data_IF_163141007502
#
_entry.id   IF_163141007502
#
_cell.length_a   1.000
_cell.length_b   1.000
_cell.length_c   1.000
_cell.angle_alpha   90.00
_cell.angle_beta   90.00
_cell.angle_gamma   90.00
#
_symmetry.space_group_name_H-M   'P 1'
#
loop_
_entity.id
_entity.type
_entity.pdbx_description
1 polymer ?
#
# COMPACT_ATOMS: atom_id res chain seq x y z
N UNK A 1 14.67 4.27 10.99
CA UNK A 1 14.62 3.59 12.52
C UNK A 1 14.54 4.82 13.59
N UNK A 2 13.51 4.07 14.43
CA UNK A 2 12.85 4.76 15.54
C UNK A 2 13.94 5.29 16.32
N UNK A 3 14.09 6.33 16.96
CA UNK A 3 15.39 6.51 18.01
C UNK A 3 14.43 5.87 19.39
N UNK A 4 13.27 6.70 19.62
CA UNK A 4 12.43 6.85 20.46
C UNK A 4 11.28 4.87 20.67
N UNK A 5 11.33 4.83 22.18
CA UNK A 5 10.52 3.98 21.68
C UNK A 5 8.82 3.96 21.29
N UNK A 6 8.70 5.27 21.57
CA UNK A 6 7.37 5.97 21.20
C UNK A 6 7.34 6.25 19.23
N UNK A 7 8.46 6.29 19.10
CA UNK A 7 8.62 5.91 17.86
C UNK A 7 8.30 4.54 17.46
N UNK A 8 9.10 3.46 18.06
CA UNK A 8 8.95 2.18 17.48
C UNK A 8 7.60 1.35 17.54
N UNK A 9 6.93 1.65 19.03
CA UNK A 9 5.17 1.27 18.86
C UNK A 9 4.58 2.09 17.87
N UNK A 10 4.45 3.73 17.50
CA UNK A 10 3.73 3.73 15.98
C UNK A 10 4.02 3.16 15.31
N UNK A 11 5.15 3.05 14.55
CA UNK A 11 5.55 2.33 13.05
C UNK A 11 4.75 0.71 13.57
N UNK A 12 5.28 0.10 14.27
CA UNK A 12 4.65 -1.02 14.98
C UNK A 12 2.73 -1.10 14.79
N UNK A 13 2.11 -0.49 15.31
CA UNK A 13 0.59 0.01 15.18
C UNK A 13 0.34 0.79 14.15
N UNK A 14 1.04 0.87 13.41
CA UNK A 14 0.66 1.29 11.66
C UNK A 14 1.06 0.31 10.50
N UNK A 15 2.30 -0.65 10.80
CA UNK A 15 2.34 -1.74 10.22
C UNK A 15 0.69 -2.58 10.55
N UNK A 16 0.43 -2.78 11.29
CA UNK A 16 -0.61 -3.97 12.11
C UNK A 16 -1.94 -3.34 11.46
N UNK A 17 -1.89 -1.99 11.22
CA UNK A 17 -3.37 -1.67 10.75
C UNK A 17 -2.93 -1.40 9.24
N UNK A 18 -2.20 -1.23 8.55
CA UNK A 18 -2.35 -1.54 6.91
C UNK A 18 -2.59 -2.89 6.77
N UNK A 19 -2.08 -4.05 7.84
CA UNK A 19 -2.38 -5.31 7.34
C UNK A 19 -3.93 -5.89 7.79
N UNK A 20 -4.21 -5.39 8.47
CA UNK A 20 -5.71 -5.10 9.34
C UNK A 20 -6.38 -4.61 7.90
N UNK A 21 -6.25 -3.98 7.31
CA UNK A 21 -7.10 -2.98 6.22
C UNK A 21 -6.89 -4.10 4.45
N UNK A 22 -5.56 -4.55 4.69
CA UNK A 22 -5.25 -5.89 3.18
C UNK A 22 -6.15 -6.83 3.81
N UNK A 23 -6.24 -7.65 5.21
CA UNK A 23 -6.53 -8.34 5.15
C UNK A 23 -8.21 -8.37 4.85
N UNK A 24 -8.81 -7.31 5.68
CA UNK A 24 -10.30 -6.66 5.08
C UNK A 24 -10.48 -6.51 3.52
N UNK A 25 -9.69 -5.81 2.97
CA UNK A 25 -9.72 -5.77 1.59
C UNK A 25 -9.77 -7.23 0.92
N UNK A 26 -9.08 -7.98 0.95
CA UNK A 26 -9.04 -9.24 0.46
C UNK A 26 -10.50 -10.78 0.88
N UNK A 27 -10.85 -9.96 1.98
CA UNK A 27 -12.49 -10.34 2.58
C UNK A 27 -13.34 -10.60 1.51
N UNK A 28 -13.65 -8.73 1.46
CA UNK A 28 -14.73 -8.53 0.59
C UNK A 28 -14.35 -8.32 -1.10
N UNK A 29 -13.14 -9.04 -1.18
CA UNK A 29 -12.65 -9.17 -2.79
C UNK A 29 -13.40 -11.23 -3.03
N UNK A 30 -12.76 -11.56 -2.02
CA UNK A 30 -13.16 -13.25 -1.71
C UNK A 30 -14.81 -13.33 -2.31
N UNK A 31 -15.15 -12.52 -1.60
CA UNK A 31 -16.96 -12.30 -1.68
C UNK A 31 -16.91 -12.10 -2.82
N UNK A 32 -16.72 -11.16 -3.62
CA UNK A 32 -17.10 -10.29 -4.93
C UNK A 32 -16.76 -11.16 -6.01
N UNK A 33 -15.30 -12.28 -6.07
CA UNK A 33 -14.80 -13.34 -6.58
C UNK A 33 -15.92 -14.76 -6.97
N UNK A 34 -16.63 -14.76 -5.66
CA UNK A 34 -17.75 -16.09 -6.06
C UNK A 34 -18.49 -16.03 -7.19
N UNK A 35 -19.05 -14.61 -7.58
CA UNK A 35 -20.14 -14.46 -8.30
C UNK A 35 -19.74 -14.63 -9.84
N UNK A 36 -18.32 -14.73 -10.24
CA UNK A 36 -17.92 -15.18 -11.26
C UNK A 36 -17.99 -16.58 -11.86
N UNK A 37 -17.91 -16.53 -13.03
CA UNK A 37 -18.47 -17.93 -13.97
C UNK A 37 -17.41 -18.40 -15.18
N UNK A 38 -16.41 -19.19 -14.27
CA UNK A 38 -15.27 -19.22 -15.40
C UNK A 38 -15.52 -19.82 -16.56
N UNK A 39 -16.59 -20.39 -17.29
CA UNK A 39 -17.29 -20.98 -18.57
C UNK A 39 -17.94 -19.20 -19.58
N UNK A 40 -18.52 -18.29 -18.29
CA UNK A 40 -18.51 -16.77 -19.35
C UNK A 40 -17.99 -16.20 -18.15
N UNK A 41 -16.43 -15.74 -18.16
CA UNK A 41 -16.00 -14.74 -17.42
C UNK A 41 -15.91 -13.71 -18.07
N UNK A 42 -15.94 -13.57 -19.30
CA UNK A 42 -16.30 -12.26 -19.50
C UNK A 42 -17.58 -11.39 -19.45
N UNK A 43 -18.89 -12.29 -19.56
CA UNK A 43 -19.81 -11.37 -18.89
C UNK A 43 -19.95 -11.10 -17.25
N UNK A 44 -19.81 -12.16 -17.09
CA UNK A 44 -19.60 -12.29 -15.32
C UNK A 44 -18.39 -11.24 -14.42
N UNK A 45 -17.47 -10.91 -15.71
CA UNK A 45 -16.46 -10.11 -15.22
C UNK A 45 -16.68 -8.42 -15.52
N UNK A 46 -17.25 -8.45 -16.66
CA UNK A 46 -18.07 -7.08 -16.60
C UNK A 46 -18.96 -6.42 -15.72
N UNK A 47 -20.20 -7.31 -14.96
CA UNK A 47 -20.75 -7.00 -13.74
C UNK A 47 -20.11 -7.21 -12.75
N UNK A 48 -18.85 -7.39 -12.37
CA UNK A 48 -18.29 -7.53 -11.21
C UNK A 48 -17.05 -6.42 -11.36
N UNK A 49 -16.30 -6.05 -12.06
CA UNK A 49 -15.46 -4.88 -12.14
C UNK A 49 -15.97 -3.70 -11.63
N UNK A 50 -16.81 -3.11 -11.48
CA UNK A 50 -16.81 -1.74 -10.64
C UNK A 50 -17.13 -1.71 -8.71
N UNK A 51 -17.68 -3.47 -8.37
CA UNK A 51 -17.46 -4.02 -7.33
C UNK A 51 -16.01 -3.54 -7.06
N UNK A 52 -15.18 -4.73 -7.60
CA UNK A 52 -13.93 -4.60 -7.69
C UNK A 52 -13.11 -2.88 -7.73
N UNK A 53 -13.29 -2.20 -8.52
CA UNK A 53 -12.90 -0.64 -8.09
C UNK A 53 -13.32 0.09 -7.23
N UNK A 54 -14.42 -0.25 -6.69
CA UNK A 54 -14.96 0.37 -5.09
C UNK A 54 -14.24 -0.02 -4.34
N UNK A 55 -13.79 -1.16 -4.20
CA UNK A 55 -13.30 -2.02 -2.94
C UNK A 55 -11.77 -1.01 -2.95
N UNK A 56 -11.29 -0.61 -4.12
CA UNK A 56 -9.93 0.32 -3.85
C UNK A 56 -10.55 1.30 -3.64
N UNK A 57 -11.24 2.07 -4.41
CA UNK A 57 -11.66 3.91 -4.11
C UNK A 57 -11.79 3.81 -2.83
N UNK A 58 -12.77 2.72 -2.01
CA UNK A 58 -13.27 3.12 -0.54
C UNK A 58 -12.00 2.75 0.29
N UNK A 59 -11.14 1.99 -0.11
CA UNK A 59 -10.39 1.37 1.10
C UNK A 59 -8.82 2.17 0.81
N UNK A 60 -8.08 2.84 -0.58
CA UNK A 60 -7.21 3.63 -0.46
C UNK A 60 -7.40 5.20 0.34
N UNK A 61 -8.18 5.37 0.33
CA UNK A 61 -7.92 6.86 1.15
C UNK A 61 -7.79 6.60 2.28
N UNK A 62 -8.70 5.74 3.04
CA UNK A 62 -8.12 4.63 4.21
C UNK A 62 -6.81 4.38 4.81
N UNK A 63 -6.22 3.95 3.74
CA UNK A 63 -4.61 3.54 4.37
C UNK A 63 -4.01 4.80 3.75
N UNK A 64 -4.33 6.32 3.02
CA UNK A 64 -4.11 7.28 2.94
C UNK A 64 -3.96 8.24 4.20
N UNK A 65 -5.00 7.76 5.19
CA UNK A 65 -5.41 8.92 6.49
C UNK A 65 -4.47 8.31 7.29
N UNK A 66 -4.94 6.62 7.73
CA UNK A 66 -4.02 5.80 8.67
C UNK A 66 -2.19 6.24 8.44
N UNK A 67 -1.44 6.55 7.37
CA UNK A 67 -0.68 6.86 7.07
C UNK A 67 -0.12 8.13 7.25
N UNK A 68 -1.36 8.87 6.76
CA UNK A 68 -0.67 10.99 7.40
C UNK A 68 -1.31 11.00 9.14
N UNK A 69 -2.18 10.04 9.63
CA UNK A 69 -2.18 9.96 11.13
C UNK A 69 -0.82 9.71 11.64
N UNK A 70 -0.26 8.36 11.17
CA UNK A 70 1.00 8.03 12.00
C UNK A 70 2.67 8.85 11.35
N UNK A 71 2.00 9.53 10.04
CA UNK A 71 3.42 10.30 10.19
C UNK A 71 3.56 11.39 11.07
N UNK A 72 2.22 12.13 11.44
CA UNK A 72 2.11 13.49 12.22
C UNK A 72 2.53 13.00 13.61
N UNK A 73 1.91 11.98 14.22
CA UNK A 73 2.41 11.59 15.61
C UNK A 73 3.63 10.59 15.43
N UNK A 74 4.08 10.22 14.75
CA UNK A 74 6.22 9.81 14.23
C UNK A 74 6.64 11.37 14.74
N UNK A 75 6.08 12.00 13.43
CA UNK A 75 7.34 13.44 13.54
C UNK A 75 6.83 13.81 15.11
N UNK A 76 5.94 14.01 15.83
CA UNK A 76 5.73 14.88 17.53
C UNK A 76 6.57 13.80 18.39
N UNK A 77 6.70 12.65 17.93
CA UNK A 77 7.55 11.40 19.06
C UNK A 77 8.94 11.60 18.55
N UNK A 78 9.37 11.61 17.40
CA UNK A 78 10.79 11.86 17.10
C UNK A 78 11.48 12.96 16.14
N UNK A 79 10.65 14.13 15.77
CA UNK A 79 11.46 15.02 15.59
C UNK A 79 11.56 16.37 16.48
N UNK A 80 12.84 16.59 16.58
CA UNK A 80 13.05 17.78 17.47
C UNK A 80 12.83 18.79 17.34
N UNK A 81 12.65 19.06 16.03
CA UNK A 81 12.34 20.86 15.96
C UNK A 81 10.86 20.31 14.47
N UNK A 82 10.66 22.00 14.05
CA UNK A 82 9.51 22.06 13.44
C UNK A 82 7.75 21.25 13.33
N UNK A 83 7.11 21.65 12.27
CA UNK A 83 5.87 20.70 11.96
C UNK A 83 5.96 20.04 11.08
N UNK A 84 5.28 18.38 10.85
CA UNK A 84 4.81 17.80 10.15
C UNK A 84 3.92 18.24 8.87
N UNK A 85 4.22 18.25 7.93
CA UNK A 85 3.40 18.64 6.87
C UNK A 85 2.54 17.32 5.93
N UNK A 86 1.44 16.88 6.40
CA UNK A 86 1.10 16.07 5.80
C UNK A 86 0.20 16.27 4.63
N UNK A 87 0.79 15.26 3.63
CA UNK A 87 0.40 14.94 2.19
C UNK A 87 -0.32 14.01 1.87
N UNK A 88 -1.58 13.85 1.94
CA UNK A 88 -2.61 12.70 1.45
C UNK A 88 -2.14 12.67 0.10
N UNK A 89 -2.24 11.02 -0.32
CA UNK A 89 -2.14 10.63 -1.59
C UNK A 89 -3.03 11.22 -2.67
N UNK A 90 -3.49 11.15 -3.93
CA UNK A 90 -4.57 11.66 -4.74
C UNK A 90 -5.41 9.98 -4.71
N UNK A 91 -6.23 10.49 -4.87
CA UNK A 91 -7.64 8.55 -5.32
C UNK A 91 -7.36 8.55 -6.18
N UNK A 92 -7.42 7.05 -6.60
CA UNK A 92 -7.38 6.53 -7.30
C UNK A 92 -8.33 6.56 -8.17
N UNK A 93 -8.27 6.88 -9.57
CA UNK A 93 -9.63 6.88 -10.57
C UNK A 93 -10.05 5.19 -11.12
N UNK A 94 -10.78 5.32 -11.61
CA UNK A 94 -11.51 3.94 -12.64
C UNK A 94 -10.34 3.48 -13.72
N UNK A 95 -9.65 4.69 -14.24
CA UNK A 95 -8.81 4.22 -15.20
C UNK A 95 -7.67 4.05 -15.10
N UNK A 96 -7.23 4.39 -13.54
CA UNK A 96 -6.11 3.66 -13.19
C UNK A 96 -5.45 2.53 -12.62
N UNK A 97 -7.01 1.74 -12.22
CA UNK A 97 -7.29 0.51 -11.98
C UNK A 97 -7.88 -0.67 -12.80
N UNK A 98 -8.94 -0.08 -13.86
CA UNK A 98 -9.14 -1.61 -14.86
C UNK A 98 -8.42 -1.90 -15.38
N UNK A 99 -7.41 -1.26 -16.44
CA UNK A 99 -6.70 -2.07 -17.71
C UNK A 99 -5.42 -3.14 -16.80
N UNK A 100 -5.17 -2.95 -15.72
CA UNK A 100 -4.58 -3.74 -14.62
C UNK A 100 -5.43 -5.19 -13.70
N UNK A 101 -6.67 -4.63 -13.79
CA UNK A 101 -7.90 -6.10 -13.27
C UNK A 101 -7.66 -6.56 -14.12
N UNK A 102 -8.34 -5.93 -15.81
CA UNK A 102 -8.54 -7.23 -17.03
C UNK A 102 -7.16 -7.70 -17.17
N UNK A 103 -6.38 -7.40 -17.29
CA UNK A 103 -5.26 -8.06 -17.62
C UNK A 103 -5.18 -9.37 -16.87
N UNK A 104 -4.98 -9.09 -15.63
CA UNK A 104 -4.85 -9.83 -14.11
C UNK A 104 -5.60 -11.20 -14.17
N UNK A 105 -6.91 -10.85 -14.36
CA UNK A 105 -8.18 -11.17 -13.96
C UNK A 105 -8.47 -11.78 -15.10
N UNK A 106 -9.71 -11.14 -16.13
CA UNK A 106 -10.64 -12.44 -17.50
C UNK A 106 -9.34 -12.62 -18.48
N UNK A 107 -8.36 -11.44 -18.35
CA UNK A 107 -7.39 -12.28 -19.74
C UNK A 107 -6.68 -13.37 -19.13
N UNK A 108 -5.98 -13.92 -17.79
CA UNK A 108 -5.56 -14.74 -17.37
C UNK A 108 -6.39 -16.08 -17.77
N UNK A 109 -7.59 -15.95 -17.58
CA UNK A 109 -8.90 -17.08 -17.46
C UNK A 109 -8.84 -17.48 -19.11
N UNK A 110 -9.12 -16.44 -19.88
CA UNK A 110 -9.19 -16.86 -21.53
C UNK A 110 -7.84 -17.30 -22.26
N UNK A 111 -6.98 -16.90 -21.51
CA UNK A 111 -5.61 -17.51 -21.88
C UNK A 111 -5.45 -19.17 -21.65
N UNK A 112 -6.21 -20.02 -20.53
CA UNK A 112 -5.87 -20.85 -20.54
C UNK A 112 -5.89 -21.18 -18.88
N UNK A 113 -4.90 -20.42 -18.13
CA UNK A 113 -5.34 -19.92 -16.98
C UNK A 113 -6.32 -20.42 -15.70
N UNK A 114 -5.97 -20.36 -14.56
CA UNK A 114 -7.00 -20.96 -13.83
C UNK A 114 -7.53 -19.80 -13.12
N UNK A 115 -8.86 -20.03 -12.25
CA UNK A 115 -9.63 -19.05 -11.66
C UNK A 115 -8.56 -18.84 -10.34
N UNK A 116 -7.64 -19.24 -9.69
CA UNK A 116 -7.07 -19.69 -8.51
C UNK A 116 -6.22 -18.73 -9.22
N UNK A 117 -5.23 -18.56 -10.21
CA UNK A 117 -4.27 -17.86 -10.75
C UNK A 117 -4.53 -16.15 -10.80
N UNK A 118 -5.55 -16.38 -11.40
CA UNK A 118 -6.80 -14.92 -11.77
C UNK A 118 -6.82 -13.97 -10.55
N UNK A 119 -7.13 -15.26 -9.41
CA UNK A 119 -7.73 -14.39 -7.97
C UNK A 119 -6.66 -14.11 -7.40
N UNK A 120 -5.49 -15.12 -7.37
CA UNK A 120 -4.06 -14.04 -6.51
C UNK A 120 -3.64 -13.42 -7.27
N UNK A 121 -3.78 -13.21 -8.51
CA UNK A 121 -3.13 -11.47 -9.32
C UNK A 121 -3.97 -10.63 -9.10
N UNK A 122 -4.90 -10.56 -8.83
CA UNK A 122 -6.27 -9.65 -8.95
C UNK A 122 -5.70 -9.51 -7.29
N UNK A 123 -6.32 -10.32 -6.20
CA UNK A 123 -5.92 -9.74 -4.51
C UNK A 123 -4.38 -9.34 -4.33
N UNK A 124 -3.58 -9.96 -5.17
CA UNK A 124 -2.31 -9.00 -5.27
C UNK A 124 -2.13 -7.54 -5.49
N UNK A 125 -2.88 -7.37 -6.93
CA UNK A 125 -2.85 -5.64 -7.38
C UNK A 125 -3.74 -5.23 -6.47
N UNK A 126 -4.79 -5.59 -6.14
CA UNK A 126 -6.18 -4.26 -5.50
C UNK A 126 -5.16 -4.37 -4.13
N UNK A 127 -4.72 -5.18 -3.40
CA UNK A 127 -4.20 -4.54 -2.29
C UNK A 127 -2.91 -3.89 -2.21
N UNK A 128 -1.97 -3.86 -3.76
CA UNK A 128 -1.37 -2.93 -4.01
C UNK A 128 -1.54 -1.24 -4.07
N UNK A 129 -2.55 -1.52 -4.76
CA UNK A 129 -3.45 -0.23 -4.96
C UNK A 129 -4.06 0.27 -3.69
N UNK A 130 -4.81 0.06 -2.58
CA UNK A 130 -4.62 -0.01 -1.61
C UNK A 130 -4.11 0.65 -0.46
N UNK A 131 -2.58 -0.13 -0.44
CA UNK A 131 -1.60 0.15 0.19
C UNK A 131 -0.60 1.45 -0.01
N UNK A 132 -0.38 1.54 -1.80
CA UNK A 132 0.03 2.46 -1.93
C UNK A 132 -0.64 3.91 -1.97
N UNK A 133 -2.22 4.07 -1.26
CA UNK A 133 -2.27 5.39 -0.86
C UNK A 133 -1.91 5.76 0.34
N UNK A 134 -1.29 4.87 1.43
CA UNK A 134 -0.29 4.97 2.47
C UNK A 134 1.14 5.42 2.50
N UNK A 135 1.73 4.48 1.47
CA UNK A 135 2.57 4.92 0.75
C UNK A 135 2.96 6.24 -0.21
N UNK A 136 2.26 6.08 -0.76
CA UNK A 136 2.43 7.77 -1.42
C UNK A 136 2.12 8.80 -0.46
N UNK A 137 1.53 8.92 0.61
CA UNK A 137 1.08 9.72 1.70
C UNK A 137 2.31 10.01 2.39
N UNK A 138 2.71 9.00 3.00
CA UNK A 138 4.53 8.56 3.96
C UNK A 138 5.39 9.68 2.62
N UNK A 139 5.72 9.17 1.60
CA UNK A 139 6.88 9.82 0.46
C UNK A 139 6.63 11.03 0.91
N UNK A 140 5.30 11.54 0.24
CA UNK A 140 5.02 12.91 -0.41
C UNK A 140 4.65 13.75 0.95
N UNK A 141 4.76 13.60 2.46
CA UNK A 141 4.54 13.57 3.27
C UNK A 141 6.87 13.83 4.31
N UNK A 142 6.95 13.39 3.73
CA UNK A 142 8.48 13.31 4.33
C UNK A 142 9.02 14.41 3.12
N UNK A 143 8.77 14.14 1.91
CA UNK A 143 9.47 15.69 0.71
C UNK A 143 8.72 16.40 0.69
N UNK A 144 7.80 16.92 1.52
CA UNK A 144 7.29 18.17 2.65
C UNK A 144 7.76 18.61 4.02
N UNK A 145 8.39 17.89 4.20
CA UNK A 145 8.78 18.07 5.74
C UNK A 145 10.16 18.24 5.73
N UNK A 146 10.09 19.57 6.49
CA UNK A 146 11.94 20.01 6.89
C UNK A 146 12.11 19.18 7.48
N UNK A 147 13.82 19.18 7.37
CA UNK A 147 15.05 17.60 8.17
C UNK A 147 14.31 16.53 8.20
N UNK A 148 13.28 16.42 7.23
CA UNK A 148 13.33 14.80 7.37
C UNK A 148 13.76 14.40 6.09
N UNK A 149 14.82 13.20 6.37
CA UNK A 149 16.07 13.25 5.46
C UNK A 149 15.56 12.09 4.42
N UNK A 150 14.42 11.12 4.77
CA UNK A 150 13.76 10.25 3.90
C UNK A 150 13.38 9.39 4.57
N UNK A 151 13.11 7.86 4.29
CA UNK A 151 12.85 6.66 4.89
C UNK A 151 13.62 5.57 5.10
N UNK A 152 13.45 4.41 6.10
CA UNK A 152 13.84 3.49 5.70
C UNK A 152 12.48 2.33 5.61
N UNK A 153 12.66 1.32 4.92
CA UNK A 153 11.80 0.19 4.75
C UNK A 153 11.14 -0.30 5.57
N UNK A 154 9.70 -0.73 6.62
CA UNK A 154 9.48 -1.23 7.41
C UNK A 154 8.70 -2.70 6.94
N UNK A 155 9.37 -3.90 7.09
CA UNK A 155 8.99 -4.56 6.45
C UNK A 155 7.13 -5.39 7.74
N UNK A 156 6.21 -6.10 6.36
CA UNK A 156 5.07 -6.54 6.91
C UNK A 156 5.14 -7.70 7.56
N UNK A 157 6.66 -8.37 7.88
CA UNK A 157 6.62 -9.69 8.82
C UNK A 157 7.37 -10.87 8.09
N UNK A 158 6.97 -10.35 6.86
CA UNK A 158 7.11 -11.80 5.87
C UNK A 158 8.04 -11.22 3.97
N UNK A 159 9.10 -10.35 4.55
CA UNK A 159 9.56 -9.87 3.54
C UNK A 159 10.08 -11.03 2.67
N UNK A 160 9.46 -10.35 1.25
CA UNK A 160 10.20 -11.09 0.00
C UNK A 160 11.26 -10.93 -0.05
N UNK A 161 12.51 -11.50 -0.39
CA UNK A 161 13.80 -11.94 -1.42
C UNK A 161 14.40 -9.79 -1.91
N UNK A 162 13.47 -9.71 -2.33
CA UNK A 162 13.52 -8.46 -2.75
C UNK A 162 13.39 -7.51 -1.78
N UNK A 163 12.09 -7.29 -1.08
CA UNK A 163 11.64 -6.02 -0.13
C UNK A 163 13.35 -6.32 1.08
N UNK A 164 13.29 -7.77 1.21
CA UNK A 164 14.54 -8.19 2.46
C UNK A 164 15.83 -7.40 2.13
N UNK A 165 16.32 -7.58 0.83
CA UNK A 165 17.64 -6.81 0.36
C UNK A 165 17.06 -4.93 0.31
N UNK A 166 16.21 -4.26 0.16
CA UNK A 166 15.37 -3.02 0.31
C UNK A 166 15.79 -2.63 1.62
N UNK A 167 14.90 -3.48 2.28
CA UNK A 167 15.11 -3.55 3.90
C UNK A 167 16.90 -3.20 4.60
N UNK A 168 17.39 -4.09 4.11
CA UNK A 168 18.91 -4.05 4.38
C UNK A 168 19.44 -3.50 4.33
N UNK A 169 19.58 -2.43 2.76
CA UNK A 169 19.83 -0.80 2.87
C UNK A 169 20.10 -0.17 3.72
N UNK A 170 18.76 0.30 4.35
CA UNK A 170 18.76 0.94 5.86
C UNK A 170 18.49 2.09 5.33
N UNK A 171 18.80 3.45 5.73
CA UNK A 171 17.70 4.62 5.59
C UNK A 171 18.46 5.52 4.19
N UNK A 172 18.70 4.68 2.85
CA UNK A 172 19.23 5.21 1.76
C UNK A 172 18.36 6.28 0.93
N UNK A 173 16.92 5.73 1.23
CA UNK A 173 15.73 5.92 0.49
C UNK A 173 15.93 8.13 0.94
N UNK A 174 16.10 8.97 0.04
CA UNK A 174 16.56 10.20 0.52
C UNK A 174 15.14 11.01 0.32
N UNK A 175 14.71 12.14 0.76
CA UNK A 175 13.78 13.15 0.44
C UNK A 175 12.74 12.78 -0.90
N UNK A 176 13.09 13.26 -2.32
CA UNK A 176 13.25 13.35 -3.54
C UNK A 176 13.46 11.57 -4.16
N UNK A 177 13.13 10.75 -3.15
CA UNK A 177 12.82 9.57 -3.66
C UNK A 177 11.50 9.09 -3.46
N UNK A 178 10.79 9.69 -4.91
CA UNK A 178 9.33 10.00 -4.51
C UNK A 178 8.72 8.96 -4.99
N UNK A 179 9.04 7.98 -4.99
CA UNK A 179 8.42 6.52 -5.06
C UNK A 179 8.97 5.09 -4.29
N UNK A 180 7.84 4.93 -3.63
CA UNK A 180 7.91 3.30 -2.84
C UNK A 180 7.41 2.29 -3.76
N UNK A 181 8.79 1.66 -4.79
CA UNK A 181 8.08 0.56 -5.26
C UNK A 181 7.76 -0.69 -4.19
N UNK A 182 6.14 -1.19 -4.72
CA UNK A 182 5.79 -1.87 -4.18
C UNK A 182 5.68 -3.15 -5.31
N UNK A 183 6.07 -4.15 -5.20
CA UNK A 183 5.55 -5.34 -5.95
C UNK A 183 4.08 -6.06 -5.38
N UNK A 184 3.16 -6.27 -6.79
CA UNK A 184 1.86 -6.91 -5.96
C UNK A 184 2.53 -8.22 -4.68
N UNK A 185 1.69 -7.84 -3.83
CA UNK A 185 1.62 -8.65 -2.50
C UNK A 185 2.14 -8.12 -1.33
N UNK A 186 3.10 -6.93 -2.01
CA UNK A 186 3.67 -6.71 -1.05
C UNK A 186 3.50 -5.74 0.18
N UNK A 187 3.65 -6.13 1.48
CA UNK A 187 2.90 -4.86 3.07
C UNK A 187 3.39 -4.52 3.14
N UNK A 188 4.48 -3.97 2.93
CA UNK A 188 6.10 -3.58 3.53
C UNK A 188 5.54 -1.85 3.97
N UNK A 189 5.92 -0.86 4.48
CA UNK A 189 5.63 0.60 4.54
C UNK A 189 6.69 0.86 4.44
N UNK A 190 6.75 2.40 4.61
CA UNK A 190 7.71 3.64 4.91
C UNK A 190 7.79 3.57 6.58
N UNK A 191 9.16 4.12 7.20
CA UNK A 191 9.03 4.48 8.44
C UNK A 191 10.23 6.22 7.82
N UNK A 192 9.55 7.31 8.41
CA UNK A 192 10.36 8.40 8.73
C UNK A 192 11.64 8.59 9.34
N UNK A 193 12.90 8.90 8.59
CA UNK A 193 13.90 9.51 9.60
C UNK A 193 14.20 10.88 9.18
N UNK A 194 14.62 10.92 10.32
CA UNK A 194 14.88 12.83 10.87
C UNK A 194 16.63 12.79 11.09
N UNK A 195 16.47 13.77 11.05
CA UNK A 195 18.26 14.61 11.13
C UNK A 195 17.84 14.75 12.94
N UNK A 196 19.18 14.13 13.52
CA UNK A 196 19.70 14.67 14.87
C UNK A 196 20.21 15.40 15.00
N UNK A 197 20.87 16.70 15.37
CA UNK A 197 21.40 17.46 15.79
C UNK A 197 22.22 17.25 17.23
#
# INVERSE_FOLDING_TARGET
MAFTEAGARLTEAHRLRQLQLRALTGRDLARLWQVLDPEDISATWARAEPGFVSIVQARQPLSAGLSGRYFSEFHAAEAAQGTSSVRLAARVTADDIVPNLRLLGPAVVRNGGTMDVAFSNIEGEIARQVLNGGRSTLTASIESTRYCLGYVRVSDGSPCAFCAMLIGRGPVYGPSASHFDAHRKCGCTAEPVYRYD
#
